data_IF_223246020308
#
_entry.id   IF_223246020308
#
_cell.length_a   1.000
_cell.length_b   1.000
_cell.length_c   1.000
_cell.angle_alpha   90.00
_cell.angle_beta   90.00
_cell.angle_gamma   90.00
#
_symmetry.space_group_name_H-M   'P 1'
#
loop_
_entity.id
_entity.type
_entity.pdbx_description
1 polymer ?
#
# COMPACT_ATOMS: atom_id res chain seq x y z
N UNK A 1 -20.98 -1.64 -14.07
CA UNK A 1 -19.62 -2.79 -14.52
C UNK A 1 -18.76 -1.95 -14.69
N UNK A 2 -17.35 -1.42 -14.59
CA UNK A 2 -16.26 -0.22 -14.57
C UNK A 2 -15.66 -0.70 -16.02
N UNK A 3 -15.05 -0.12 -16.96
CA UNK A 3 -14.55 -0.50 -17.84
C UNK A 3 -13.35 -0.79 -17.59
N UNK A 4 -12.81 -1.85 -18.58
CA UNK A 4 -11.46 -2.63 -18.45
C UNK A 4 -10.32 -1.54 -18.18
N UNK A 5 -10.33 -0.54 -18.81
CA UNK A 5 -9.09 1.17 -19.12
C UNK A 5 -9.55 1.81 -17.77
N UNK A 6 -10.27 1.40 -17.07
CA UNK A 6 -10.75 2.85 -15.92
C UNK A 6 -9.81 3.33 -14.98
N UNK A 7 -9.09 2.82 -15.19
CA UNK A 7 -7.87 3.04 -14.69
C UNK A 7 -5.97 3.18 -15.33
N UNK A 8 -6.47 3.29 -16.33
CA UNK A 8 -5.20 3.52 -17.50
C UNK A 8 -4.24 4.72 -17.50
N UNK A 9 -3.29 4.66 -17.08
CA UNK A 9 -2.30 5.59 -16.95
C UNK A 9 -2.09 6.33 -15.30
N UNK A 10 -3.06 5.75 -14.44
CA UNK A 10 -3.20 5.51 -13.07
C UNK A 10 -1.91 4.98 -12.38
N UNK A 11 -0.83 5.29 -11.56
CA UNK A 11 -0.23 4.61 -10.78
C UNK A 11 -0.63 4.39 -9.32
N UNK A 12 -0.75 3.26 -8.67
CA UNK A 12 -1.71 3.08 -7.16
C UNK A 12 -0.43 2.03 -6.65
N UNK A 13 -0.24 2.85 -5.19
CA UNK A 13 0.64 2.20 -4.05
C UNK A 13 -0.69 1.67 -2.93
N UNK A 14 -0.12 0.53 -2.55
CA UNK A 14 -0.87 -0.94 -2.08
C UNK A 14 -0.06 -0.90 -0.53
N UNK A 15 -0.79 -0.85 0.50
CA UNK A 15 0.38 -1.41 1.44
C UNK A 15 -0.52 -2.55 1.93
N UNK A 16 0.61 -3.13 2.59
CA UNK A 16 -0.06 -4.93 2.66
C UNK A 16 -0.50 -5.75 1.66
N UNK A 17 0.14 -4.99 0.62
CA UNK A 17 -0.53 -5.59 -0.95
C UNK A 17 0.05 -7.25 -1.16
N UNK A 18 1.08 -7.98 -0.20
CA UNK A 18 1.45 -9.05 -0.82
C UNK A 18 0.30 -10.50 -0.26
N UNK A 19 -0.85 -10.03 0.12
CA UNK A 19 -1.59 -11.41 0.71
C UNK A 19 -3.29 -10.47 0.71
N UNK A 20 -3.99 -11.53 0.76
CA UNK A 20 -5.25 -11.20 1.07
C UNK A 20 -6.06 -9.93 0.38
N UNK A 21 -6.69 -9.16 1.18
CA UNK A 21 -7.23 -8.32 0.46
C UNK A 21 -6.27 -7.17 -0.23
N UNK A 22 -5.64 -6.62 0.34
CA UNK A 22 -4.41 -6.04 -0.85
C UNK A 22 -4.18 -6.48 -2.01
N UNK A 23 -3.79 -7.66 -1.76
CA UNK A 23 -3.37 -8.56 -3.52
C UNK A 23 -4.30 -8.55 -4.16
N UNK A 24 -5.73 -9.02 -3.32
CA UNK A 24 -7.05 -8.90 -4.35
C UNK A 24 -7.27 -7.61 -5.04
N UNK A 25 -7.00 -5.90 -4.26
CA UNK A 25 -7.12 -4.76 -4.90
C UNK A 25 -6.42 -4.82 -5.94
N UNK A 26 -4.90 -5.08 -5.33
CA UNK A 26 -4.04 -4.95 -6.33
C UNK A 26 -4.36 -5.59 -7.72
N UNK A 27 -4.88 -6.99 -7.84
CA UNK A 27 -4.89 -7.54 -8.91
C UNK A 27 -6.44 -6.94 -9.57
N UNK A 28 -7.42 -6.47 -8.83
CA UNK A 28 -8.61 -5.25 -9.71
C UNK A 28 -7.38 -4.12 -10.37
N UNK A 29 -7.08 -3.44 -9.77
CA UNK A 29 -6.37 -2.28 -10.25
C UNK A 29 -5.67 -2.57 -11.66
N UNK A 30 -4.64 -3.82 -11.34
CA UNK A 30 -3.79 -4.32 -12.33
C UNK A 30 -5.16 -4.42 -13.92
N UNK A 31 -5.93 -5.15 -13.50
CA UNK A 31 -6.81 -6.16 -14.35
C UNK A 31 -7.72 -4.63 -15.30
N UNK A 32 -7.58 -3.50 -14.28
CA UNK A 32 -8.62 -1.64 -15.43
C UNK A 32 -7.12 -1.36 -15.51
N UNK A 33 -6.12 -1.14 -15.48
CA UNK A 33 -5.01 -0.97 -16.38
C UNK A 33 -4.12 0.33 -15.52
N UNK A 34 -4.59 0.34 -14.64
CA UNK A 34 -3.28 0.81 -13.19
C UNK A 34 -1.91 -0.09 -13.38
N UNK A 35 -1.14 0.89 -13.25
CA UNK A 35 0.38 0.19 -13.03
C UNK A 35 0.22 0.02 -11.15
N UNK A 36 0.76 -0.51 -10.73
CA UNK A 36 0.53 -1.14 -9.46
C UNK A 36 1.52 -1.53 -8.26
N UNK A 37 2.13 -0.54 -7.23
CA UNK A 37 3.21 -0.89 -6.63
C UNK A 37 2.45 -1.46 -5.29
N UNK A 38 3.36 -2.52 -4.53
CA UNK A 38 2.72 -2.78 -3.26
C UNK A 38 3.61 -3.26 -2.45
N UNK A 39 3.69 -2.44 -1.26
CA UNK A 39 4.86 -2.61 -0.42
C UNK A 39 4.09 -4.21 1.02
N UNK A 40 4.99 -4.12 1.68
CA UNK A 40 4.73 -4.60 3.27
C UNK A 40 5.86 -5.08 3.81
N UNK A 41 6.16 -5.64 4.94
CA UNK A 41 6.97 -6.57 6.04
C UNK A 41 8.27 -7.73 5.17
N UNK A 42 7.33 -8.62 4.58
CA UNK A 42 7.57 -10.24 3.89
C UNK A 42 8.14 -9.78 2.29
N UNK A 43 9.38 -9.68 2.25
CA UNK A 43 9.80 -9.50 0.75
C UNK A 43 9.32 -10.58 0.09
N UNK A 44 9.74 -11.78 0.25
CA UNK A 44 9.54 -13.12 0.06
C UNK A 44 8.03 -13.18 -1.00
N UNK A 45 7.01 -12.83 -0.02
CA UNK A 45 5.45 -12.93 -0.43
C UNK A 45 5.48 -11.59 -1.41
N UNK A 46 5.58 -10.56 -0.80
CA UNK A 46 6.14 -9.66 -2.08
C UNK A 46 6.05 -10.11 -3.82
N UNK A 47 7.64 -10.87 -3.67
CA UNK A 47 8.05 -11.21 -4.89
C UNK A 47 7.21 -12.35 -5.21
N UNK A 48 7.09 -13.38 -4.57
CA UNK A 48 5.99 -14.15 -5.52
C UNK A 48 4.55 -13.25 -5.87
N UNK A 49 3.64 -12.60 -5.02
CA UNK A 49 2.63 -11.91 -5.54
C UNK A 49 2.93 -11.41 -6.26
N UNK A 50 4.11 -10.23 -6.49
CA UNK A 50 4.44 -9.79 -7.99
C UNK A 50 4.78 -10.88 -9.27
N UNK A 51 4.80 -11.84 -8.88
CA UNK A 51 5.40 -12.89 -10.05
C UNK A 51 4.16 -13.68 -10.78
N UNK A 52 3.13 -13.85 -9.95
CA UNK A 52 2.11 -14.16 -10.01
C UNK A 52 1.41 -13.05 -10.71
N UNK A 53 0.74 -11.94 -9.79
CA UNK A 53 0.07 -11.13 -10.76
C UNK A 53 0.22 -10.41 -11.99
N UNK A 54 1.80 -10.29 -12.36
CA UNK A 54 2.37 -10.52 -13.64
C UNK A 54 1.87 -11.00 -14.66
N UNK A 55 1.64 -11.99 -14.29
CA UNK A 55 1.57 -13.85 -15.17
C UNK A 55 -0.03 -13.65 -15.67
N UNK A 56 -0.98 -12.98 -14.59
CA UNK A 56 -2.10 -13.32 -14.56
C UNK A 56 -2.80 -11.68 -14.92
N UNK A 57 -2.00 -10.54 -15.25
CA UNK A 57 -2.75 -9.45 -15.40
C UNK A 57 -2.00 -8.63 -16.84
N UNK A 58 -2.37 -7.75 -17.31
CA UNK A 58 -1.69 -6.85 -18.55
C UNK A 58 -1.06 -5.89 -18.00
N UNK A 59 -1.42 -5.41 -16.48
CA UNK A 59 -1.11 -4.46 -15.87
C UNK A 59 0.86 -4.64 -15.18
N UNK A 60 1.08 -3.62 -15.33
CA UNK A 60 2.62 -3.32 -14.91
C UNK A 60 2.57 -3.34 -13.11
N UNK A 61 3.43 -3.99 -12.75
CA UNK A 61 3.45 -4.29 -11.51
C UNK A 61 4.64 -4.17 -10.80
N UNK A 62 5.20 -4.10 -9.60
CA UNK A 62 6.32 -3.84 -8.71
C UNK A 62 6.41 -3.44 -7.17
N UNK A 63 7.33 -4.35 -6.36
CA UNK A 63 7.08 -4.64 -4.86
C UNK A 63 8.24 -3.84 -4.36
N UNK A 64 8.19 -3.48 -3.28
CA UNK A 64 9.42 -3.35 -2.08
C UNK A 64 8.57 -3.59 -0.59
N UNK A 65 9.55 -4.38 -0.11
CA UNK A 65 9.86 -4.11 1.42
C UNK A 65 9.68 -3.04 2.17
N UNK A 66 8.69 -2.76 3.02
CA UNK A 66 8.07 -2.02 3.94
C UNK A 66 8.48 -2.12 5.13
N UNK A 67 8.15 -1.78 6.20
CA UNK A 67 7.47 -1.33 7.63
C UNK A 67 6.76 0.00 7.79
N UNK A 68 5.64 0.10 7.65
CA UNK A 68 4.93 1.50 7.85
C UNK A 68 5.05 1.15 9.13
N UNK A 69 5.65 1.16 10.17
CA UNK A 69 5.84 1.71 11.49
C UNK A 69 7.09 2.27 11.29
N UNK A 70 8.06 2.44 10.71
CA UNK A 70 9.48 3.13 10.45
C UNK A 70 9.35 4.60 9.50
N UNK A 71 9.30 6.04 9.99
CA UNK A 71 8.67 7.05 9.16
C UNK A 71 9.99 7.10 8.47
N UNK A 72 11.10 6.89 9.09
CA UNK A 72 12.75 7.34 8.13
C UNK A 72 12.46 6.15 6.83
N UNK A 73 12.32 4.94 7.30
CA UNK A 73 11.69 4.21 5.70
C UNK A 73 10.97 4.69 4.81
N UNK A 74 9.64 5.19 5.49
CA UNK A 74 8.86 5.31 4.77
C UNK A 74 9.27 6.68 4.01
N UNK A 75 9.76 7.76 4.13
CA UNK A 75 10.24 9.08 3.55
C UNK A 75 10.89 8.31 2.49
N UNK A 76 12.43 7.22 2.66
CA UNK A 76 13.15 7.05 1.67
C UNK A 76 12.53 6.54 0.52
N UNK A 77 11.55 5.56 0.55
CA UNK A 77 10.85 4.19 -0.33
C UNK A 77 9.34 5.27 -0.70
N UNK A 78 9.10 6.52 -0.32
CA UNK A 78 8.19 7.07 -0.85
C UNK A 78 9.07 8.46 -2.10
N UNK A 79 10.27 8.53 -1.65
CA UNK A 79 10.95 9.41 -2.56
C UNK A 79 11.10 9.06 -3.54
N UNK A 80 11.71 7.38 -3.47
CA UNK A 80 12.21 6.81 -4.62
C UNK A 80 10.84 6.21 -5.65
N UNK A 81 9.32 5.78 -4.89
CA UNK A 81 8.67 5.72 -5.82
C UNK A 81 8.40 7.16 -6.65
N UNK A 82 8.32 8.47 -5.99
CA UNK A 82 7.97 9.15 -6.74
C UNK A 82 8.93 9.65 -8.09
N UNK A 83 10.69 9.32 -7.74
CA UNK A 83 11.53 9.65 -8.41
C UNK A 83 11.25 8.18 -9.54
N UNK A 84 10.94 7.66 -9.27
CA UNK A 84 10.11 6.14 -10.66
C UNK A 84 9.17 6.53 -11.22
N UNK A 85 8.54 7.99 -11.24
CA UNK A 85 6.71 8.11 -11.92
C UNK A 85 5.65 8.53 -11.02
N UNK A 86 5.87 8.96 -9.55
CA UNK A 86 4.53 9.26 -9.03
C UNK A 86 3.97 8.43 -8.62
N UNK A 87 2.93 8.79 -7.95
CA UNK A 87 1.31 8.03 -7.35
C UNK A 87 0.56 9.16 -8.08
N UNK A 88 -1.05 8.03 -8.27
CA UNK A 88 -2.59 8.93 -8.52
C UNK A 88 -2.93 8.41 -7.22
N UNK A 89 -2.64 7.53 -6.72
CA UNK A 89 -3.61 6.53 -5.82
C UNK A 89 -2.48 6.24 -4.27
N UNK A 90 -2.88 6.18 -3.38
CA UNK A 90 -2.63 5.48 -2.09
C UNK A 90 -3.62 4.59 -1.49
N UNK A 91 -3.19 3.26 -1.43
CA UNK A 91 -4.39 2.35 -0.60
C UNK A 91 -3.76 2.01 0.85
N UNK A 92 -4.14 2.59 2.21
CA UNK A 92 -3.59 2.18 3.36
C UNK A 92 -4.35 0.99 3.65
N UNK A 93 -3.95 -0.54 3.36
CA UNK A 93 -4.49 -1.76 3.92
C UNK A 93 -3.71 -2.39 4.61
N UNK A 94 -2.57 -2.09 4.78
CA UNK A 94 -1.49 -2.66 5.81
C UNK A 94 -2.12 -2.94 7.13
N UNK A 95 -2.57 -3.89 7.89
CA UNK A 95 -2.98 -4.07 8.82
C UNK A 95 -2.14 -4.92 10.50
N UNK A 96 -2.39 -5.31 11.32
CA UNK A 96 -2.10 -6.35 12.18
C UNK A 96 -2.90 -6.18 13.43
N UNK A 97 -3.66 -7.57 13.56
CA UNK A 97 -4.14 -7.77 14.55
C UNK A 97 -3.79 -8.39 15.82
N UNK A 98 -4.38 -8.23 16.93
CA UNK A 98 -4.23 -9.88 17.88
C UNK A 98 -5.58 -10.18 18.14
N UNK A 99 -5.61 -11.47 17.95
CA UNK A 99 -7.45 -11.94 18.44
C UNK A 99 -6.99 -12.52 19.82
N UNK A 100 -7.52 -12.04 20.61
CA UNK A 100 -7.90 -11.61 22.34
C UNK A 100 -9.07 -11.38 22.72
N UNK A 101 -9.21 -11.53 23.69
CA UNK A 101 -10.79 -11.08 24.30
C UNK A 101 -10.51 -9.66 24.69
N UNK A 102 -11.21 -8.11 24.72
CA UNK A 102 -10.50 -7.28 24.99
C UNK A 102 -10.27 -6.83 26.61
N UNK A 103 -10.93 -7.47 27.17
CA UNK A 103 -10.67 -7.69 28.92
C UNK A 103 -9.24 -8.70 29.21
N UNK A 104 -8.86 -8.95 28.04
CA UNK A 104 -7.43 -9.98 28.26
C UNK A 104 -5.83 -9.03 27.78
N UNK A 105 -6.68 -8.22 26.46
CA UNK A 105 -5.83 -7.68 25.46
C UNK A 105 -5.05 -5.98 26.31
N UNK A 106 -3.48 -6.77 26.50
CA UNK A 106 -1.98 -5.98 26.63
C UNK A 106 -2.27 -4.54 26.63
N UNK A 107 -1.97 -3.35 26.81
CA UNK A 107 -1.28 -2.10 26.77
C UNK A 107 -0.03 -2.24 25.43
N UNK A 108 0.65 -3.15 25.04
CA UNK A 108 1.68 -3.37 24.98
C UNK A 108 1.30 -4.29 23.40
N UNK A 109 0.19 -5.15 23.77
CA UNK A 109 -0.64 -5.79 22.23
C UNK A 109 -1.24 -4.52 21.71
N UNK A 110 -2.28 -3.99 22.02
CA UNK A 110 -3.06 -2.49 21.86
C UNK A 110 -1.67 -1.86 21.16
N UNK A 111 -0.64 -1.26 21.64
CA UNK A 111 0.44 -0.42 20.88
C UNK A 111 1.31 -1.18 19.80
N UNK A 112 1.26 -2.04 19.81
CA UNK A 112 1.54 -2.95 18.81
C UNK A 112 0.35 -2.86 17.39
N UNK A 113 -0.45 -2.90 17.78
CA UNK A 113 -1.65 -2.48 17.05
C UNK A 113 -1.78 -1.21 16.55
N UNK A 114 -1.64 -0.66 17.18
CA UNK A 114 -2.05 1.21 16.92
C UNK A 114 -0.62 1.50 16.24
N UNK A 115 0.26 1.28 16.80
CA UNK A 115 1.95 1.46 15.83
C UNK A 115 1.39 0.95 13.93
N UNK A 116 0.58 0.17 13.52
CA UNK A 116 0.40 -0.64 12.72
C UNK A 116 -0.37 0.24 11.72
N UNK A 117 -1.84 0.10 12.39
CA UNK A 117 -2.68 0.78 11.76
C UNK A 117 -2.75 1.99 11.48
N UNK A 118 -2.98 2.76 12.93
CA UNK A 118 -3.09 4.38 13.48
C UNK A 118 -1.58 4.70 12.96
N UNK A 119 -0.67 4.72 12.98
CA UNK A 119 0.75 5.88 13.33
C UNK A 119 0.87 5.39 11.78
N UNK A 120 1.14 4.15 11.64
CA UNK A 120 1.33 3.93 10.37
C UNK A 120 0.74 4.01 9.04
N UNK A 121 -0.75 4.13 8.53
CA UNK A 121 -1.67 5.20 8.05
C UNK A 121 -1.50 6.51 7.93
N UNK A 122 -1.12 7.06 9.07
CA UNK A 122 -0.61 8.52 9.02
C UNK A 122 0.78 9.04 8.64
N UNK A 123 1.68 8.00 8.69
CA UNK A 123 2.83 8.38 8.31
C UNK A 123 2.67 8.23 6.75
N UNK A 124 2.26 7.12 6.32
CA UNK A 124 1.98 7.16 4.66
C UNK A 124 1.42 8.11 3.85
N UNK A 125 0.39 8.28 4.75
CA UNK A 125 -0.63 9.23 4.47
C UNK A 125 0.01 10.54 3.97
N UNK A 126 0.79 11.31 5.43
CA UNK A 126 1.58 12.06 5.43
C UNK A 126 2.76 12.19 4.03
N UNK A 127 3.50 11.31 4.12
CA UNK A 127 4.85 11.32 3.18
C UNK A 127 4.45 11.41 1.65
N UNK A 128 3.22 10.56 1.64
CA UNK A 128 2.59 10.94 -0.04
C UNK A 128 2.01 11.93 0.05
N UNK A 129 1.15 12.48 0.79
CA UNK A 129 0.17 13.84 0.50
C UNK A 129 1.27 14.97 0.02
N UNK A 130 2.65 14.60 1.54
CA UNK A 130 3.64 15.99 0.85
C UNK A 130 3.86 15.94 -0.61
N UNK A 131 4.42 15.23 -0.74
CA UNK A 131 4.75 15.02 -2.20
C UNK A 131 3.85 15.43 -2.94
N UNK A 132 2.68 14.80 -2.88
CA UNK A 132 1.21 15.52 -4.08
C UNK A 132 1.13 17.16 -4.04
N UNK A 133 1.17 17.55 -2.74
CA UNK A 133 1.44 19.01 -2.60
C UNK A 133 2.42 19.81 -3.11
N UNK A 134 3.99 19.18 -3.09
CA UNK A 134 4.78 20.39 -3.63
C UNK A 134 4.64 20.06 -5.16
N UNK A 135 4.60 18.76 -5.37
CA UNK A 135 4.10 18.84 -6.96
C UNK A 135 3.09 19.78 -7.28
N UNK A 136 2.34 19.62 -6.99
CA UNK A 136 1.07 20.59 -7.16
C UNK A 136 -0.15 19.54 -8.01
N UNK A 137 0.03 18.14 -7.94
CA UNK A 137 -0.82 17.34 -8.37
C UNK A 137 -1.96 16.84 -7.41
N UNK A 138 -2.76 16.19 -8.03
CA UNK A 138 -3.89 15.46 -7.23
C UNK A 138 -3.46 14.08 -6.89
N UNK A 139 -4.08 13.38 -6.14
CA UNK A 139 -4.26 12.33 -5.39
C UNK A 139 -5.27 11.83 -4.83
N UNK A 140 -5.54 10.34 -4.63
CA UNK A 140 -6.80 10.00 -4.04
C UNK A 140 -5.71 9.01 -2.40
N UNK A 141 -6.65 8.99 -1.67
CA UNK A 141 -5.96 8.20 -0.44
C UNK A 141 -7.23 7.40 0.34
N UNK A 142 -7.51 6.25 -0.20
CA UNK A 142 -8.05 4.87 0.69
C UNK A 142 -7.69 4.44 1.96
N UNK A 143 -8.38 4.09 2.77
CA UNK A 143 -7.92 3.71 3.89
C UNK A 143 -8.87 2.40 4.34
N UNK A 144 -8.66 1.55 4.45
CA UNK A 144 -9.54 0.48 4.37
C UNK A 144 -9.60 0.04 6.24
N UNK A 145 -10.38 0.11 6.59
CA UNK A 145 -10.99 0.34 8.62
C UNK A 145 -11.72 -1.20 8.66
#
# INVERSE_FOLDING_TARGET
MFKEDALEGKRILVTGGGSGLGKEMAKHFLSHGAEVVICGRRDSVLKETEKELAKTTKGKISSFSLDIRDSLAIEEAIDSVFASGGLDGLVNNAAGNFISRTKDLSSNAFNAIASIVFHGTFNMTNSVGKKWIEMKKPGNILSIT
#
